data_IF_348348160517
#
_entry.id   IF_348348160517
#
_cell.length_a   1.000
_cell.length_b   1.000
_cell.length_c   1.000
_cell.angle_alpha   90.00
_cell.angle_beta   90.00
_cell.angle_gamma   90.00
#
_symmetry.space_group_name_H-M   'P 1'
#
loop_
_entity.id
_entity.type
_entity.pdbx_description
1 polymer ?
#
# COMPACT_ATOMS: atom_id res chain seq x y z
N UNK A 1 9.39 -3.48 10.47
CA UNK A 1 9.23 -4.46 12.14
C UNK A 1 9.42 -6.00 12.31
N UNK A 2 9.85 -6.65 13.22
CA UNK A 2 9.90 -8.09 12.95
C UNK A 2 9.65 -8.37 14.68
N UNK A 3 8.35 -8.92 14.92
CA UNK A 3 8.09 -8.98 16.58
C UNK A 3 7.84 -10.74 16.79
N UNK A 4 8.54 -11.05 17.68
CA UNK A 4 8.23 -12.87 17.78
C UNK A 4 7.14 -12.90 18.18
N UNK A 5 6.29 -14.16 17.95
CA UNK A 5 5.18 -15.19 18.14
C UNK A 5 5.36 -15.75 19.43
N UNK A 6 5.14 -15.68 20.42
CA UNK A 6 5.36 -16.13 21.94
C UNK A 6 5.27 -17.91 21.85
N UNK A 7 3.89 -17.74 21.73
CA UNK A 7 3.05 -19.23 21.00
C UNK A 7 3.66 -20.19 20.53
N UNK A 8 4.18 -19.70 19.14
CA UNK A 8 4.49 -20.61 17.85
C UNK A 8 5.78 -20.83 17.49
N UNK A 9 6.87 -19.77 18.32
CA UNK A 9 8.17 -19.61 17.80
C UNK A 9 8.32 -19.37 16.65
N UNK A 10 7.65 -18.59 16.05
CA UNK A 10 7.86 -18.01 14.98
C UNK A 10 8.12 -15.96 15.21
N UNK A 11 8.36 -15.55 13.84
CA UNK A 11 8.81 -14.36 13.45
C UNK A 11 7.62 -13.78 12.74
N UNK A 12 6.83 -13.22 12.91
CA UNK A 12 5.98 -12.16 12.02
C UNK A 12 7.12 -11.08 12.06
N UNK A 13 6.98 -10.90 10.62
CA UNK A 13 7.72 -9.30 10.03
C UNK A 13 6.26 -8.59 9.35
N UNK A 14 6.55 -7.29 9.92
CA UNK A 14 5.21 -6.76 9.82
C UNK A 14 5.94 -5.17 8.97
N UNK A 15 5.50 -4.57 8.11
CA UNK A 15 6.15 -3.80 7.39
C UNK A 15 5.36 -2.77 7.72
N UNK A 16 6.10 -1.47 7.78
CA UNK A 16 5.40 -0.23 8.34
C UNK A 16 5.72 0.69 7.55
N UNK A 17 4.53 1.68 6.99
CA UNK A 17 4.55 2.06 5.76
C UNK A 17 4.76 3.38 6.34
N UNK A 18 5.75 3.89 6.33
CA UNK A 18 6.60 5.30 6.32
C UNK A 18 7.49 5.99 5.64
N UNK A 19 7.58 5.65 4.61
CA UNK A 19 8.62 6.04 3.18
C UNK A 19 7.97 7.69 3.05
N UNK A 20 6.65 7.62 2.36
CA UNK A 20 5.76 8.99 2.40
C UNK A 20 5.03 9.04 3.35
N UNK A 21 5.37 8.72 4.47
CA UNK A 21 4.38 9.30 5.59
C UNK A 21 4.47 10.93 5.75
N UNK A 22 3.57 11.70 5.13
CA UNK A 22 3.07 12.76 5.19
C UNK A 22 1.85 13.29 6.30
N UNK A 23 2.21 14.40 6.51
CA UNK A 23 0.54 15.06 7.16
C UNK A 23 -0.44 15.60 7.06
N UNK A 24 -1.27 15.30 6.85
CA UNK A 24 -2.43 16.36 6.57
C UNK A 24 -2.31 17.84 6.45
N UNK A 25 -2.17 18.73 6.02
CA UNK A 25 -2.37 20.13 5.97
C UNK A 25 -3.32 20.92 6.19
N UNK A 26 -3.77 21.85 6.91
CA UNK A 26 -4.81 22.54 7.74
C UNK A 26 -5.74 22.75 6.63
N UNK A 27 -5.06 23.31 5.47
CA UNK A 27 -6.10 23.37 4.58
C UNK A 27 -6.64 22.20 3.84
N UNK A 28 -6.03 21.38 3.57
CA UNK A 28 -6.19 19.93 3.19
C UNK A 28 -7.71 19.70 3.09
N UNK A 29 -8.46 19.07 2.10
CA UNK A 29 -9.74 17.88 2.55
C UNK A 29 -9.47 16.91 2.33
N UNK A 30 -10.40 15.70 2.94
CA UNK A 30 -10.21 14.49 3.06
C UNK A 30 -10.37 13.87 1.91
N UNK A 31 -10.68 14.61 0.54
CA UNK A 31 -10.29 14.18 -1.04
C UNK A 31 -9.04 14.50 -1.23
N UNK A 32 -8.47 15.77 -0.83
CA UNK A 32 -7.42 15.54 -1.30
C UNK A 32 -6.30 15.06 -0.61
N UNK A 33 -6.48 14.85 0.51
CA UNK A 33 -5.64 14.07 1.27
C UNK A 33 -5.87 12.53 0.91
N UNK A 34 -6.96 11.64 1.14
CA UNK A 34 -6.82 10.47 0.97
C UNK A 34 -6.74 10.01 -0.71
N UNK A 35 -6.49 11.49 -1.87
CA UNK A 35 -5.68 11.29 -2.68
C UNK A 35 -4.45 10.98 -3.06
N UNK A 36 -3.68 11.90 -2.29
CA UNK A 36 -2.31 12.17 -2.17
C UNK A 36 -1.68 10.56 -1.68
N UNK A 37 -2.81 10.09 -0.39
CA UNK A 37 -2.04 8.91 -0.26
C UNK A 37 -2.24 7.87 -1.17
N UNK A 38 -3.93 7.70 -1.97
CA UNK A 38 -4.11 6.62 -3.08
C UNK A 38 -2.66 6.50 -4.20
N UNK A 39 -2.51 7.72 -4.54
CA UNK A 39 -1.18 7.84 -5.56
C UNK A 39 0.13 7.41 -5.27
N UNK A 40 0.30 7.26 -4.24
CA UNK A 40 1.57 6.90 -3.98
C UNK A 40 1.87 5.57 -3.99
N UNK A 41 0.94 4.71 -3.77
CA UNK A 41 1.23 3.42 -3.82
C UNK A 41 1.73 2.70 -3.68
N UNK A 42 2.70 2.95 -1.68
CA UNK A 42 3.57 2.04 -1.50
C UNK A 42 3.71 1.32 -0.75
N UNK A 43 2.40 0.70 -0.68
CA UNK A 43 2.13 -1.15 -0.50
C UNK A 43 1.95 -2.04 -1.73
N UNK A 44 1.25 -1.23 -2.73
CA UNK A 44 1.54 -2.05 -3.70
C UNK A 44 2.83 -2.59 -4.09
N UNK A 45 4.14 -1.10 -4.37
CA UNK A 45 5.02 -0.97 -5.09
C UNK A 45 6.18 -1.46 -4.00
N UNK A 46 6.05 -2.04 -2.57
CA UNK A 46 7.12 -2.58 -1.61
C UNK A 46 6.31 -4.28 -2.08
N UNK A 47 4.94 -4.45 -2.04
CA UNK A 47 4.29 -6.00 -1.77
C UNK A 47 4.67 -6.66 -3.20
N UNK A 48 4.95 -5.95 -4.16
CA UNK A 48 5.75 -6.21 -5.62
C UNK A 48 6.97 -6.86 -5.40
N UNK A 49 7.66 -5.34 -5.12
CA UNK A 49 8.76 -5.71 -4.94
C UNK A 49 9.95 -7.09 -3.87
N UNK A 50 9.12 -7.16 -3.09
CA UNK A 50 9.52 -8.13 -1.64
C UNK A 50 8.77 -9.28 -2.66
N UNK A 51 7.75 -9.97 -3.22
CA UNK A 51 7.38 -11.23 -3.85
C UNK A 51 8.54 -11.80 -4.88
N UNK A 52 9.22 -10.39 -6.09
CA UNK A 52 10.13 -10.37 -6.64
C UNK A 52 11.21 -10.86 -6.20
N UNK A 53 11.88 -10.40 -5.34
CA UNK A 53 12.56 -10.61 -4.29
C UNK A 53 12.69 -12.00 -3.60
N UNK A 54 11.99 -12.55 -2.76
CA UNK A 54 12.06 -13.35 -2.19
C UNK A 54 11.54 -14.69 -2.81
N UNK A 55 10.94 -14.81 -4.08
CA UNK A 55 10.76 -16.10 -5.32
C UNK A 55 12.23 -15.95 -5.37
N UNK A 56 13.39 -15.17 -5.62
CA UNK A 56 14.45 -15.56 -5.79
C UNK A 56 15.15 -16.48 -4.20
N UNK A 57 14.97 -16.84 -3.56
CA UNK A 57 14.74 -17.06 -2.27
C UNK A 57 14.35 -18.95 -2.36
N UNK A 58 13.01 -18.97 -3.34
CA UNK A 58 12.46 -20.00 -3.15
C UNK A 58 10.84 -19.85 -2.18
N UNK A 59 10.55 -18.36 -1.58
CA UNK A 59 9.74 -17.90 -0.57
C UNK A 59 8.77 -17.57 -1.35
N UNK A 60 7.07 -17.62 -1.60
CA UNK A 60 5.88 -17.13 -1.77
C UNK A 60 5.90 -16.48 -0.75
N UNK A 61 5.97 -14.78 -1.41
CA UNK A 61 5.71 -14.24 -0.16
C UNK A 61 3.76 -13.97 -0.57
N UNK A 62 3.28 -14.38 0.62
CA UNK A 62 1.67 -13.77 0.59
C UNK A 62 1.66 -12.50 0.68
N UNK A 63 1.34 -11.63 -0.68
CA UNK A 63 1.33 -10.23 -0.42
C UNK A 63 -0.35 -10.39 -0.86
N UNK A 64 -1.19 -9.36 0.07
CA UNK A 64 -2.88 -8.94 -0.31
C UNK A 64 -2.44 -7.31 -0.63
N UNK A 65 -3.10 -6.86 -1.10
CA UNK A 65 -3.49 -5.49 -1.18
C UNK A 65 -4.57 -5.25 -0.06
N UNK A 66 -4.47 -4.00 0.56
CA UNK A 66 -5.44 -3.52 1.82
C UNK A 66 -6.85 -2.58 0.75
N UNK A 67 -6.44 -2.39 0.05
CA UNK A 67 -7.26 -1.31 -0.85
C UNK A 67 -7.82 -0.07 -0.30
N UNK A 68 -7.54 -0.08 0.81
CA UNK A 68 -7.74 1.03 1.73
C UNK A 68 -8.04 2.45 0.96
N UNK A 69 -7.17 3.09 0.28
CA UNK A 69 -7.44 4.24 -0.46
C UNK A 69 -8.45 4.26 -1.47
N UNK A 70 -8.36 2.97 -1.85
CA UNK A 70 -9.84 2.89 -3.41
C UNK A 70 -10.60 3.76 -3.31
N UNK A 71 -11.46 4.39 -2.01
CA UNK A 71 -12.48 4.82 -2.04
C UNK A 71 -12.05 6.31 -2.81
N UNK A 72 -10.72 7.23 -2.65
CA UNK A 72 -10.18 8.03 -3.07
C UNK A 72 -9.43 7.66 -4.96
N UNK A 73 -10.04 6.69 -5.32
CA UNK A 73 -9.19 6.75 -6.64
C UNK A 73 -10.61 7.29 -7.88
N UNK A 74 -9.67 7.71 -8.73
CA UNK A 74 -10.46 8.34 -9.98
C UNK A 74 -11.60 8.00 -10.48
N UNK A 75 -12.55 7.58 -10.29
CA UNK A 75 -13.77 7.21 -11.43
C UNK A 75 -13.73 7.72 -12.64
N UNK A 76 -12.24 7.96 -13.35
CA UNK A 76 -12.29 8.74 -14.51
C UNK A 76 -12.74 7.16 -15.20
N UNK A 77 -13.73 6.94 -15.84
CA UNK A 77 -13.85 6.18 -17.06
C UNK A 77 -13.81 7.45 -17.89
N UNK A 78 -12.69 7.69 -19.03
CA UNK A 78 -13.18 8.93 -20.18
C UNK A 78 -14.48 8.74 -20.76
N UNK A 79 -15.47 9.90 -20.43
CA UNK A 79 -17.02 9.97 -21.13
C UNK A 79 -16.84 9.56 -22.63
N UNK A 80 -17.14 8.62 -22.85
CA UNK A 80 -17.68 8.05 -24.42
C UNK A 80 -18.36 9.20 -25.48
N UNK A 81 -17.68 10.61 -24.61
CA UNK A 81 -18.30 11.59 -25.60
C UNK A 81 -17.38 12.45 -26.29
N UNK A 82 -16.18 11.61 -27.03
CA UNK A 82 -15.87 12.83 -28.19
C UNK A 82 -16.03 12.02 -29.56
N UNK A 83 -16.65 11.98 -29.88
CA UNK A 83 -16.94 12.38 -31.15
C UNK A 83 -16.10 13.54 -32.70
#
# INVERSE_FOLDING_TARGET
MVTRQPTQGKYRVIMLDFAQCTFREPEETDKQWGRKKWNQDEEGAIGLVMRHRLKKLDYNFPFEHSNHFLEWAETEFPSEDED
#
